data_IF_286407863590
#
_entry.id   IF_286407863590
#
_cell.length_a   1.000
_cell.length_b   1.000
_cell.length_c   1.000
_cell.angle_alpha   90.00
_cell.angle_beta   90.00
_cell.angle_gamma   90.00
#
_symmetry.space_group_name_H-M   'P 1'
#
loop_
_entity.id
_entity.type
_entity.pdbx_description
1 polymer ?
#
# COMPACT_ATOMS: atom_id res chain seq x y z
N UNK A 1 3.53 29.21 4.11
CA UNK A 1 3.96 28.14 3.43
C UNK A 1 3.02 27.31 4.72
N UNK A 2 2.49 26.50 4.28
CA UNK A 2 1.99 25.12 5.01
C UNK A 2 2.49 24.34 5.58
N UNK A 3 2.66 24.08 7.18
CA UNK A 3 3.09 23.26 7.84
C UNK A 3 2.98 22.06 6.89
N UNK A 4 4.32 21.05 7.18
CA UNK A 4 4.30 19.83 6.39
C UNK A 4 3.90 18.75 7.48
N UNK A 5 2.57 18.26 7.09
CA UNK A 5 2.17 17.22 8.23
C UNK A 5 3.16 15.69 7.54
N UNK A 6 3.73 15.14 9.10
CA UNK A 6 4.56 14.46 8.61
C UNK A 6 3.93 13.18 7.80
N UNK A 7 2.25 12.87 7.87
CA UNK A 7 1.54 11.80 7.14
C UNK A 7 1.40 12.16 5.47
N UNK A 8 1.62 13.59 5.55
CA UNK A 8 1.96 13.89 3.72
C UNK A 8 3.04 13.41 3.40
N UNK A 9 4.32 13.26 4.25
CA UNK A 9 5.52 12.51 3.50
C UNK A 9 4.92 11.09 3.67
N UNK A 10 4.45 10.39 4.20
CA UNK A 10 4.18 8.76 4.08
C UNK A 10 3.47 8.54 3.13
N UNK A 11 2.16 9.56 3.06
CA UNK A 11 1.32 9.46 1.82
C UNK A 11 2.09 9.72 0.62
N UNK A 12 3.36 10.25 0.49
CA UNK A 12 4.14 10.51 -1.01
C UNK A 12 4.82 9.21 -1.31
N UNK A 13 5.37 8.60 0.12
CA UNK A 13 5.71 7.23 -0.59
C UNK A 13 5.39 6.14 -1.06
N UNK A 14 4.00 6.24 -0.67
CA UNK A 14 2.75 5.25 -0.40
C UNK A 14 2.43 5.66 -2.56
N UNK A 15 2.27 7.04 -2.45
CA UNK A 15 1.89 7.32 -3.84
C UNK A 15 3.16 6.79 -4.90
N UNK A 16 4.41 7.10 -4.44
CA UNK A 16 5.52 6.93 -5.14
C UNK A 16 5.33 4.97 -5.43
N UNK A 17 5.29 4.40 -4.41
CA UNK A 17 5.37 2.80 -4.82
C UNK A 17 4.00 2.55 -6.07
N UNK A 18 3.33 3.50 -5.94
CA UNK A 18 1.66 2.90 -6.54
C UNK A 18 2.26 3.51 -8.37
N UNK A 19 3.00 5.09 -8.27
CA UNK A 19 3.49 5.28 -9.36
C UNK A 19 4.56 4.59 -10.52
N UNK A 20 5.65 4.06 -9.34
CA UNK A 20 6.46 2.81 -9.67
C UNK A 20 5.64 1.88 -10.44
N UNK A 21 4.27 0.97 -9.72
CA UNK A 21 3.87 -0.11 -10.39
C UNK A 21 3.16 0.22 -11.57
N UNK A 22 2.93 1.56 -11.76
CA UNK A 22 2.29 1.65 -13.25
C UNK A 22 3.06 1.72 -13.86
N UNK A 23 4.55 2.56 -13.83
CA UNK A 23 5.20 2.39 -14.96
C UNK A 23 5.71 1.06 -15.88
N UNK A 24 5.93 0.08 -14.15
CA UNK A 24 6.08 -1.32 -14.28
C UNK A 24 5.54 -1.87 -15.68
N UNK A 25 3.71 -1.74 -15.61
CA UNK A 25 2.97 -2.19 -16.23
C UNK A 25 3.02 -1.48 -17.13
N UNK A 26 3.17 -0.40 -17.70
CA UNK A 26 3.39 0.49 -19.15
C UNK A 26 4.22 -0.11 -19.56
N UNK A 27 5.71 -0.35 -19.03
CA UNK A 27 7.03 -0.60 -19.89
C UNK A 27 6.78 -2.22 -20.08
N UNK A 28 6.05 -3.24 -18.92
CA UNK A 28 6.22 -4.37 -19.41
C UNK A 28 4.38 -4.70 -18.87
N UNK A 29 3.33 -5.07 -19.68
CA UNK A 29 2.10 -5.17 -19.84
C UNK A 29 2.04 -6.85 -19.32
N UNK A 30 3.02 -7.98 -19.43
CA UNK A 30 3.02 -9.62 -18.62
C UNK A 30 3.48 -9.18 -17.28
N UNK A 31 3.77 -7.80 -16.49
CA UNK A 31 3.79 -7.64 -15.16
C UNK A 31 3.18 -7.76 -13.90
N UNK A 32 1.31 -8.17 -15.21
CA UNK A 32 0.19 -7.51 -14.12
C UNK A 32 -0.02 -6.61 -13.17
N UNK A 33 1.23 -6.06 -13.24
CA UNK A 33 1.11 -4.50 -12.46
C UNK A 33 -0.43 -4.25 -11.54
N UNK A 34 -0.59 -3.65 -10.41
CA UNK A 34 -2.06 -3.07 -10.54
C UNK A 34 -1.80 -2.42 -9.13
N UNK A 35 -2.48 -1.68 -9.21
CA UNK A 35 -2.66 -0.80 -7.74
C UNK A 35 -3.98 -0.78 -7.43
N UNK A 36 -4.54 -0.84 -6.00
CA UNK A 36 -5.58 0.12 -5.18
C UNK A 36 -5.38 0.86 -4.86
N UNK A 37 -6.25 1.92 -4.66
CA UNK A 37 -6.37 3.65 -4.02
C UNK A 37 -7.01 3.40 -2.86
N UNK A 38 -7.06 3.44 -1.74
CA UNK A 38 -7.63 3.50 -0.52
C UNK A 38 -7.43 4.70 0.59
N UNK A 39 -8.24 5.77 0.04
CA UNK A 39 -7.66 7.24 0.74
C UNK A 39 -6.10 7.42 0.78
N UNK A 40 -5.74 7.36 2.02
CA UNK A 40 -3.96 7.75 1.44
C UNK A 40 -3.11 6.75 1.37
N UNK A 41 -3.86 5.40 1.72
CA UNK A 41 -3.34 3.56 1.54
C UNK A 41 -2.88 3.63 -0.17
N UNK A 42 -2.18 2.45 -0.16
CA UNK A 42 -1.83 2.07 -1.62
C UNK A 42 -1.72 0.82 -1.34
N UNK A 43 -2.34 -0.40 -2.13
CA UNK A 43 -2.32 -1.60 -2.14
C UNK A 43 -1.38 -2.16 -3.72
N UNK A 44 -0.47 -2.01 -3.61
CA UNK A 44 0.74 -2.11 -4.93
C UNK A 44 1.20 -3.39 -5.11
N UNK A 45 0.89 -3.76 -6.45
CA UNK A 45 1.41 -4.81 -6.81
C UNK A 45 2.55 -4.63 -7.79
N UNK A 46 3.67 -4.40 -8.29
CA UNK A 46 4.45 -4.59 -8.86
C UNK A 46 5.00 -5.60 -9.86
N UNK A 47 4.55 -6.91 -10.17
CA UNK A 47 5.03 -8.30 -10.51
C UNK A 47 5.30 -8.81 -9.34
N UNK A 48 5.35 -10.12 -9.82
CA UNK A 48 6.44 -10.93 -9.11
C UNK A 48 7.53 -11.14 -8.20
N UNK A 49 8.54 -10.73 -8.71
CA UNK A 49 9.56 -10.23 -8.49
C UNK A 49 10.30 -9.02 -7.75
N UNK A 50 9.28 -7.93 -8.33
CA UNK A 50 9.58 -6.54 -7.36
C UNK A 50 9.06 -6.65 -5.71
N UNK A 51 10.40 -6.11 -5.32
CA UNK A 51 10.63 -5.24 -4.02
C UNK A 51 9.89 -4.27 -3.53
N UNK A 52 8.95 -3.64 -4.35
CA UNK A 52 8.01 -2.77 -4.27
C UNK A 52 6.62 -3.12 -4.32
N UNK A 53 6.37 -4.02 -3.74
CA UNK A 53 4.92 -4.89 -3.43
C UNK A 53 4.01 -4.62 -2.43
N UNK A 54 3.01 -4.35 -1.50
CA UNK A 54 2.98 -4.22 -0.15
C UNK A 54 1.98 -3.14 -0.49
N UNK A 55 0.98 -3.22 1.23
CA UNK A 55 0.42 -2.11 1.57
C UNK A 55 0.99 -0.95 2.04
N UNK A 56 1.13 0.35 1.59
CA UNK A 56 1.67 1.62 2.17
C UNK A 56 0.55 2.44 2.45
N UNK A 57 0.91 2.99 3.73
CA UNK A 57 -0.04 4.47 3.84
C UNK A 57 -1.15 3.93 4.73
N UNK A 58 -1.10 2.72 4.78
CA UNK A 58 -2.30 2.18 6.19
C UNK A 58 -1.87 2.35 6.94
N UNK A 59 -3.29 2.74 7.47
CA UNK A 59 -3.86 3.85 9.23
C UNK A 59 -3.48 5.34 9.23
N UNK A 60 -2.91 5.79 7.78
CA UNK A 60 -2.59 7.13 8.06
C UNK A 60 -3.91 8.18 8.34
N UNK A 61 -5.09 7.86 7.74
CA UNK A 61 -6.27 8.02 7.55
C UNK A 61 -7.19 7.72 9.29
N UNK A 62 -6.57 6.87 10.14
CA UNK A 62 -7.26 7.15 10.98
C UNK A 62 -7.32 5.08 11.13
N UNK A 63 -8.02 4.68 12.16
CA UNK A 63 -8.18 3.46 12.51
C UNK A 63 -8.41 2.25 11.30
N UNK A 64 -7.80 1.35 11.14
CA UNK A 64 -8.29 0.27 9.86
C UNK A 64 -9.03 -0.70 10.39
N UNK A 65 -10.35 -1.19 9.34
CA UNK A 65 -11.50 -1.89 9.73
C UNK A 65 -11.44 -3.48 9.73
N UNK A 66 -11.84 -4.24 9.89
CA UNK A 66 -11.86 -5.60 9.52
C UNK A 66 -11.99 -5.72 7.92
N UNK A 67 -13.05 -5.11 7.58
CA UNK A 67 -13.29 -5.04 5.75
C UNK A 67 -12.31 -4.24 5.21
N UNK A 68 -11.44 -3.84 5.59
CA UNK A 68 -10.15 -3.08 4.35
C UNK A 68 -8.80 -4.29 5.09
N UNK A 69 -9.23 -4.89 6.19
CA UNK A 69 -8.03 -5.89 5.75
C UNK A 69 -8.97 -7.05 4.91
N UNK A 70 -9.55 -7.53 5.02
CA UNK A 70 -10.36 -8.29 3.80
C UNK A 70 -9.77 -8.02 2.54
N UNK A 71 -10.23 -6.96 1.86
CA UNK A 71 -9.68 -6.43 0.95
C UNK A 71 -8.20 -6.27 0.41
N UNK A 72 -7.47 -6.23 1.72
CA UNK A 72 -5.78 -6.66 1.49
C UNK A 72 -5.55 -7.97 1.20
N UNK A 73 -6.13 -8.68 2.14
CA UNK A 73 -5.77 -10.21 1.81
C UNK A 73 -6.55 -10.21 0.36
N UNK A 74 -7.46 -9.94 -0.19
CA UNK A 74 -8.35 -10.56 -1.12
C UNK A 74 -7.81 -9.79 -2.63
N UNK A 75 -7.01 -8.56 -2.55
CA UNK A 75 -5.97 -8.57 -3.54
C UNK A 75 -5.03 -9.01 -3.23
N UNK A 76 -4.13 -9.55 -2.84
CA UNK A 76 -2.74 -10.00 -2.37
C UNK A 76 -2.99 -11.82 -2.82
N UNK A 77 -4.08 -12.18 -2.42
CA UNK A 77 -4.11 -13.50 -2.54
C UNK A 77 -4.36 -13.92 -4.09
N UNK A 78 -5.24 -12.70 -5.06
CA UNK A 78 -5.71 -13.12 -6.28
C UNK A 78 -4.19 -12.74 -6.71
N UNK A 79 -3.38 -11.92 -6.61
CA UNK A 79 -1.98 -12.00 -7.41
C UNK A 79 -0.56 -13.39 -6.24
N UNK A 80 -1.19 -14.38 -5.96
CA UNK A 80 -0.46 -15.55 -5.43
C UNK A 80 0.57 -15.28 -4.45
N UNK A 81 0.23 -13.43 -3.50
CA UNK A 81 1.85 -12.81 -3.02
C UNK A 81 0.95 -13.29 -1.63
N UNK A 82 1.83 -13.05 -0.42
CA UNK A 82 1.28 -12.56 0.60
C UNK A 82 1.48 -11.01 0.78
N UNK A 83 0.63 -10.29 1.37
CA UNK A 83 0.62 -8.32 1.28
C UNK A 83 2.14 -7.94 2.48
N UNK A 84 3.23 -7.56 1.75
CA UNK A 84 3.64 -6.91 2.89
C UNK A 84 3.65 -5.63 3.49
N UNK A 85 3.22 -5.53 4.92
CA UNK A 85 2.74 -4.76 5.62
C UNK A 85 3.82 -3.08 5.33
N UNK A 86 3.54 -1.96 4.83
CA UNK A 86 5.15 -1.08 5.41
C UNK A 86 4.07 0.00 6.18
N UNK A 87 4.60 0.01 7.76
CA UNK A 87 3.82 0.82 8.41
C UNK A 87 5.07 1.95 8.55
N UNK A 88 4.72 2.66 9.44
CA UNK A 88 5.63 4.35 9.97
C UNK A 88 4.91 4.44 11.02
N UNK A 89 6.07 5.59 12.06
CA UNK A 89 5.43 6.08 13.65
C UNK A 89 4.40 6.73 13.35
N UNK A 90 3.52 6.90 12.40
CA UNK A 90 2.43 7.75 12.42
C UNK A 90 1.14 6.79 11.89
N UNK A 91 1.20 5.58 11.46
CA UNK A 91 0.31 4.55 11.32
C UNK A 91 -0.28 4.22 12.64
N UNK A 92 -1.58 4.17 12.52
CA UNK A 92 -2.63 4.22 13.30
C UNK A 92 -2.49 2.82 14.25
N UNK A 93 -2.49 2.42 15.99
CA UNK A 93 -2.34 1.83 16.29
C UNK A 93 -3.08 0.11 15.94
N UNK A 94 -4.06 0.52 15.42
CA UNK A 94 -4.98 -0.32 14.90
C UNK A 94 -4.27 -1.47 13.76
N UNK A 95 -3.33 -0.90 13.12
CA UNK A 95 -2.64 -1.66 12.45
C UNK A 95 -1.75 -2.76 12.66
N UNK A 96 -1.16 -2.35 13.95
CA UNK A 96 -0.26 -3.28 14.68
C UNK A 96 -1.03 -4.21 15.60
N UNK A 97 -2.09 -4.14 16.23
CA UNK A 97 -3.08 -4.72 16.94
C UNK A 97 -3.35 -6.14 16.01
N UNK A 98 -3.24 -5.78 14.81
CA UNK A 98 -3.88 -6.99 13.20
C UNK A 98 -2.45 -7.49 13.20
N UNK A 99 -1.11 -7.11 13.31
CA UNK A 99 0.08 -7.86 12.72
C UNK A 99 0.98 -8.92 13.82
N UNK A 100 -0.10 -8.74 15.18
CA UNK A 100 0.45 -9.99 16.24
C UNK A 100 -0.19 -11.10 16.41
#
# INVERSE_FOLDING_TARGET
>A
MGELDFKDIEAALAAEAAAHARAAGELNPYLESEVIEQGRARLVYAGTFSPAHGAYGLGLDGPVEERDWQEIHRFFQRKEREADIYTAPFTDPSVFEALD
#
